data_IF_541714087633
#
_entry.id   IF_541714087633
#
_cell.length_a   1.000
_cell.length_b   1.000
_cell.length_c   1.000
_cell.angle_alpha   90.00
_cell.angle_beta   90.00
_cell.angle_gamma   90.00
#
_symmetry.space_group_name_H-M   'P 1'
#
loop_
_entity.id
_entity.type
_entity.pdbx_description
1 polymer ?
#
# COMPACT_ATOMS: atom_id res chain seq x y z
N UNK A 1 22.20 6.97 26.33
CA UNK A 1 21.84 7.64 25.68
C UNK A 1 20.47 6.88 24.28
N UNK A 2 21.69 5.58 23.81
CA UNK A 2 20.61 4.37 22.87
C UNK A 2 19.70 4.05 23.65
N UNK A 3 19.14 3.63 24.58
CA UNK A 3 18.21 3.41 25.09
C UNK A 3 16.83 4.61 25.02
N UNK A 4 17.73 5.65 25.77
CA UNK A 4 16.48 6.58 25.61
C UNK A 4 15.52 6.84 23.72
N UNK A 5 16.92 6.87 22.86
CA UNK A 5 16.71 6.44 21.44
C UNK A 5 15.81 5.25 20.89
N UNK A 6 15.90 3.93 21.73
CA UNK A 6 15.10 3.16 21.67
C UNK A 6 13.76 3.05 21.77
N UNK A 7 13.52 3.59 23.04
CA UNK A 7 11.98 3.90 23.33
C UNK A 7 11.42 4.60 22.54
N UNK A 8 12.12 5.76 21.78
CA UNK A 8 11.22 6.70 20.81
C UNK A 8 10.67 6.14 19.28
N UNK A 9 12.17 5.16 18.82
CA UNK A 9 12.17 5.10 17.56
C UNK A 9 11.42 3.51 17.42
N UNK A 10 11.50 2.54 18.26
CA UNK A 10 11.11 1.18 18.48
C UNK A 10 9.49 1.04 19.02
N UNK A 11 8.37 1.06 17.55
CA UNK A 11 7.45 0.81 18.36
C UNK A 11 6.82 -0.08 19.30
N UNK A 12 7.93 -0.92 19.76
CA UNK A 12 7.44 -2.36 20.52
C UNK A 12 8.10 -1.69 22.15
N UNK A 13 8.57 -0.73 21.90
CA UNK A 13 9.37 -0.27 23.18
C UNK A 13 8.94 0.96 23.41
N UNK A 14 8.19 2.04 22.83
CA UNK A 14 7.29 2.93 23.46
C UNK A 14 6.22 2.43 24.53
N UNK A 15 6.47 2.73 26.04
CA UNK A 15 5.87 2.58 26.94
C UNK A 15 4.41 3.64 27.39
N UNK A 16 4.82 4.65 26.06
CA UNK A 16 3.78 6.25 26.44
C UNK A 16 2.63 5.78 25.85
N UNK A 17 1.25 6.67 26.22
CA UNK A 17 0.13 6.20 25.51
C UNK A 17 0.48 7.37 24.29
N UNK A 18 -0.44 6.72 22.88
CA UNK A 18 -0.34 7.43 21.60
C UNK A 18 0.86 6.77 20.93
N UNK A 19 1.31 7.44 19.82
CA UNK A 19 2.45 7.41 18.55
C UNK A 19 3.73 7.80 19.47
N UNK A 20 4.51 8.11 19.61
CA UNK A 20 5.92 8.25 19.67
C UNK A 20 5.96 9.55 18.81
N UNK A 21 6.54 11.12 19.07
CA UNK A 21 6.77 12.21 18.50
C UNK A 21 7.43 11.85 17.40
N UNK A 22 8.41 11.07 17.15
CA UNK A 22 9.62 10.75 16.33
C UNK A 22 8.85 9.93 15.07
N UNK A 23 8.19 9.17 15.49
CA UNK A 23 6.82 8.27 14.69
C UNK A 23 6.16 8.91 14.10
N UNK A 24 5.40 9.96 14.49
CA UNK A 24 4.74 10.79 14.13
C UNK A 24 4.99 12.09 13.06
N UNK A 25 6.17 12.43 13.11
CA UNK A 25 7.19 13.25 12.48
C UNK A 25 7.41 12.15 11.49
N UNK A 26 8.30 10.97 11.32
CA UNK A 26 8.20 9.71 10.07
C UNK A 26 6.86 9.69 9.24
N UNK A 27 5.84 9.89 10.06
CA UNK A 27 4.38 9.61 9.33
C UNK A 27 4.40 10.46 8.60
N UNK A 28 4.70 12.10 8.97
CA UNK A 28 4.50 13.02 8.30
C UNK A 28 5.24 13.57 7.05
N UNK A 29 6.37 12.68 7.25
CA UNK A 29 7.36 12.92 6.20
C UNK A 29 7.40 11.36 5.27
N UNK A 30 6.64 10.73 5.54
CA UNK A 30 6.27 9.84 4.91
C UNK A 30 5.17 10.63 3.63
N UNK A 31 4.06 10.86 4.29
CA UNK A 31 2.55 11.11 4.19
C UNK A 31 3.30 12.80 3.04
N UNK A 32 4.14 13.38 3.41
CA UNK A 32 4.79 13.95 2.49
C UNK A 32 5.49 13.56 0.72
N UNK A 33 6.26 12.71 1.40
CA UNK A 33 6.66 11.90 0.28
C UNK A 33 5.58 11.38 -0.80
N UNK A 34 4.54 11.09 -0.51
CA UNK A 34 3.63 10.34 -1.13
C UNK A 34 2.91 11.09 -1.66
N UNK A 35 2.57 12.50 -1.70
CA UNK A 35 2.20 13.79 -1.73
C UNK A 35 3.11 14.15 -2.70
N UNK A 36 4.64 14.14 -2.65
CA UNK A 36 5.25 14.91 -3.40
C UNK A 36 4.87 13.85 -4.82
N UNK A 37 5.26 12.55 -4.61
CA UNK A 37 5.14 11.39 -5.47
C UNK A 37 4.06 11.53 -6.76
N UNK A 38 2.51 11.61 -5.91
CA UNK A 38 1.17 12.06 -6.78
C UNK A 38 2.04 13.42 -8.16
N UNK A 39 2.12 14.69 -7.56
CA UNK A 39 2.82 15.73 -8.30
C UNK A 39 3.83 15.38 -9.05
N UNK A 40 4.62 14.74 -8.86
CA UNK A 40 5.96 13.80 -9.61
C UNK A 40 5.02 13.38 -10.93
N UNK A 41 3.85 12.95 -10.62
CA UNK A 41 3.13 12.13 -11.74
C UNK A 41 2.22 13.08 -13.05
N UNK A 42 1.99 14.03 -12.68
CA UNK A 42 2.17 15.22 -13.49
C UNK A 42 2.84 15.70 -14.26
N UNK A 43 3.48 15.43 -15.79
CA UNK A 43 3.88 15.82 -16.59
C UNK A 43 4.17 17.36 -16.66
N UNK A 44 2.75 18.25 -16.46
CA UNK A 44 2.87 19.62 -16.66
C UNK A 44 3.74 20.38 -15.41
N UNK A 45 3.48 19.60 -14.01
CA UNK A 45 4.17 19.83 -12.64
C UNK A 45 5.77 19.43 -13.04
N UNK A 46 5.72 18.26 -13.24
CA UNK A 46 7.38 17.69 -13.30
C UNK A 46 8.11 19.08 -14.15
N UNK A 47 7.41 18.66 -15.35
CA UNK A 47 8.67 19.49 -16.77
C UNK A 47 8.65 21.27 -16.38
N UNK A 48 7.84 22.17 -15.31
CA UNK A 48 7.50 23.23 -14.73
C UNK A 48 9.41 22.94 -14.06
N UNK A 49 9.09 22.41 -13.05
CA UNK A 49 10.26 22.48 -11.80
C UNK A 49 11.05 21.19 -11.56
N UNK A 50 11.95 21.01 -12.64
CA UNK A 50 12.66 19.42 -12.58
C UNK A 50 13.90 19.10 -11.61
N UNK A 51 14.50 20.28 -11.66
CA UNK A 51 15.10 20.30 -10.20
C UNK A 51 14.77 19.99 -9.16
N UNK A 52 13.56 20.58 -8.57
CA UNK A 52 13.33 20.86 -7.39
C UNK A 52 12.39 19.44 -6.76
N UNK A 53 12.06 18.75 -8.19
CA UNK A 53 11.56 17.14 -7.97
C UNK A 53 12.64 16.11 -7.73
N UNK A 54 13.73 16.34 -8.40
CA UNK A 54 15.27 15.57 -8.00
C UNK A 54 15.96 16.30 -6.64
N UNK A 55 15.91 17.01 -6.35
CA UNK A 55 15.97 18.03 -4.70
C UNK A 55 15.58 16.97 -3.61
N UNK A 56 13.66 16.71 -4.12
CA UNK A 56 12.72 16.28 -2.77
C UNK A 56 12.97 15.04 -3.13
N UNK A 57 12.72 14.48 -3.85
CA UNK A 57 13.14 12.90 -4.04
C UNK A 57 14.37 12.57 -3.42
N UNK A 58 15.89 12.93 -3.66
CA UNK A 58 16.93 12.96 -3.06
C UNK A 58 16.87 13.09 -1.51
N UNK A 59 16.08 14.18 -1.14
CA UNK A 59 15.82 14.45 0.20
C UNK A 59 15.21 13.33 0.60
N UNK A 60 13.97 12.77 0.22
CA UNK A 60 13.46 11.65 1.18
C UNK A 60 14.60 10.43 1.16
N UNK A 61 15.00 10.07 -0.34
CA UNK A 61 16.13 9.15 -0.41
C UNK A 61 16.82 9.22 0.57
N UNK A 62 17.57 10.44 1.19
CA UNK A 62 18.60 10.48 2.12
C UNK A 62 17.76 10.28 3.88
N UNK A 63 16.68 10.58 4.19
CA UNK A 63 15.83 10.93 4.91
C UNK A 63 15.44 9.09 5.16
N UNK A 64 14.42 8.81 4.65
CA UNK A 64 14.72 7.11 4.45
C UNK A 64 15.49 6.11 4.83
N UNK A 65 16.60 6.24 4.13
CA UNK A 65 18.09 5.34 4.78
C UNK A 65 18.59 5.46 5.43
N UNK A 66 18.04 7.01 6.36
CA UNK A 66 19.05 7.52 7.87
C UNK A 66 18.09 6.71 8.62
N UNK A 67 16.73 6.53 8.75
CA UNK A 67 15.82 6.21 9.10
C UNK A 67 15.97 4.58 9.67
N UNK A 68 15.88 4.28 8.71
CA UNK A 68 16.29 2.77 8.48
C UNK A 68 17.68 2.39 9.35
N UNK A 69 18.10 3.21 9.04
CA UNK A 69 20.25 2.65 9.44
C UNK A 69 19.94 3.14 10.98
N UNK A 70 18.90 4.17 11.36
CA UNK A 70 19.00 4.34 12.64
C UNK A 70 18.33 2.76 13.52
N UNK A 71 17.19 3.08 13.24
CA UNK A 71 16.61 1.62 12.92
C UNK A 71 17.38 0.32 13.22
N UNK A 72 18.02 -0.23 12.39
CA UNK A 72 18.83 -0.94 12.14
C UNK A 72 20.14 -0.80 13.28
N UNK A 73 20.67 0.29 14.14
CA UNK A 73 21.37 0.49 15.07
C UNK A 73 20.98 -0.09 15.98
N UNK A 74 19.83 0.90 16.53
CA UNK A 74 18.52 0.78 17.55
C UNK A 74 18.17 -0.21 18.24
N UNK A 75 18.04 -1.11 17.30
CA UNK A 75 17.22 -2.73 17.31
C UNK A 75 18.39 -3.81 18.27
N UNK A 76 19.34 -3.90 17.90
CA UNK A 76 20.41 -4.57 18.49
C UNK A 76 20.35 -3.98 20.14
N UNK A 77 19.59 -3.39 20.80
CA UNK A 77 19.46 -3.24 22.39
C UNK A 77 18.43 -4.19 23.01
N UNK A 78 17.29 -4.32 21.87
CA UNK A 78 16.44 -5.22 22.16
C UNK A 78 16.41 -6.80 22.32
N UNK A 79 16.66 -7.39 23.76
CA UNK A 79 16.76 -8.44 23.87
C UNK A 79 16.78 -10.00 22.60
N UNK A 80 15.76 -9.75 22.17
CA UNK A 80 15.12 -10.51 20.77
C UNK A 80 15.97 -10.31 19.71
N UNK A 81 16.49 -9.46 19.23
CA UNK A 81 17.04 -8.96 18.28
C UNK A 81 18.53 -8.84 18.56
N UNK A 82 19.07 -9.17 19.17
CA UNK A 82 21.15 -9.17 19.98
C UNK A 82 21.86 -9.62 18.66
N UNK A 83 23.10 -9.09 18.57
CA UNK A 83 23.92 -9.99 17.43
C UNK A 83 23.61 -9.29 16.15
N UNK A 84 24.31 -10.26 14.87
CA UNK A 84 24.23 -10.07 13.59
C UNK A 84 23.28 -10.64 13.72
N UNK A 85 22.62 -11.97 13.72
CA UNK A 85 21.43 -12.99 13.54
C UNK A 85 20.27 -12.29 13.88
N UNK A 86 20.15 -11.62 15.21
CA UNK A 86 18.77 -11.14 15.35
C UNK A 86 18.87 -9.88 14.53
N UNK A 87 19.74 -8.91 14.07
CA UNK A 87 20.07 -7.89 13.34
C UNK A 87 18.99 -8.38 11.74
N UNK A 88 20.12 -9.85 11.64
CA UNK A 88 19.16 -10.11 10.07
C UNK A 88 17.81 -10.97 10.15
N UNK A 89 17.71 -11.68 11.40
CA UNK A 89 16.16 -11.61 11.45
C UNK A 89 15.01 -10.64 11.60
N UNK A 90 15.31 -9.21 11.71
CA UNK A 90 14.45 -7.91 12.18
C UNK A 90 14.33 -7.63 10.43
N UNK A 91 15.38 -7.75 9.74
CA UNK A 91 15.45 -6.78 8.07
C UNK A 91 14.87 -7.74 7.62
N UNK A 92 14.53 -9.01 7.69
CA UNK A 92 13.34 -10.05 6.66
C UNK A 92 12.31 -10.18 7.31
N UNK A 93 11.82 -9.34 7.92
CA UNK A 93 10.05 -9.04 8.69
C UNK A 93 9.66 -8.51 7.27
N UNK A 94 8.22 -8.66 7.33
CA UNK A 94 8.07 -8.20 5.89
C UNK A 94 7.52 -6.51 5.60
N UNK A 95 7.23 -6.07 7.09
CA UNK A 95 7.37 -4.72 6.92
C UNK A 95 8.76 -3.94 6.82
N UNK A 96 10.04 -4.73 7.23
CA UNK A 96 10.93 -4.21 7.11
C UNK A 96 11.50 -4.21 5.56
N UNK A 97 11.05 -5.52 4.63
CA UNK A 97 11.23 -5.89 3.54
C UNK A 97 10.91 -4.75 2.65
N UNK A 98 9.57 -4.27 2.50
CA UNK A 98 8.98 -3.15 2.08
C UNK A 98 9.78 -2.05 2.50
N UNK A 99 10.19 -1.95 3.24
CA UNK A 99 10.88 -0.42 3.51
C UNK A 99 12.12 -0.84 2.85
N UNK A 100 13.44 -1.52 2.55
CA UNK A 100 14.60 -2.07 2.35
C UNK A 100 14.01 -1.86 0.81
N UNK A 101 12.88 -2.23 -0.05
CA UNK A 101 12.49 -2.53 -1.82
C UNK A 101 11.95 -1.12 -2.01
N UNK A 102 11.41 0.06 -0.88
CA UNK A 102 11.54 1.29 -1.38
C UNK A 102 12.10 2.38 -1.23
N UNK A 103 13.70 1.90 -0.54
CA UNK A 103 14.71 2.46 -0.64
C UNK A 103 15.34 2.29 -1.92
N UNK A 104 15.76 1.03 -1.73
CA UNK A 104 16.31 1.07 -3.18
C UNK A 104 15.43 1.29 -4.33
N UNK A 105 14.34 1.30 -4.30
CA UNK A 105 13.41 1.47 -5.86
C UNK A 105 13.82 3.25 -6.08
N UNK A 106 14.00 3.67 -4.88
CA UNK A 106 14.36 5.33 -4.74
C UNK A 106 15.52 5.73 -5.32
N UNK A 107 16.63 4.94 -4.74
CA UNK A 107 17.91 5.46 -5.22
C UNK A 107 18.12 4.49 -6.88
N UNK A 108 17.14 3.76 -7.17
CA UNK A 108 17.27 3.34 -8.61
C UNK A 108 17.00 3.85 -9.46
N UNK A 109 16.21 4.26 -9.21
CA UNK A 109 15.31 5.92 -9.85
C UNK A 109 15.85 7.00 -10.07
N UNK A 110 16.56 7.30 -8.98
CA UNK A 110 17.52 8.48 -9.40
C UNK A 110 19.44 8.19 -9.70
N UNK A 111 19.82 7.28 -9.35
CA UNK A 111 20.99 6.58 -10.24
C UNK A 111 20.97 6.32 -11.48
N UNK A 112 19.69 5.50 -11.93
CA UNK A 112 19.57 4.92 -13.21
C UNK A 112 19.38 5.72 -14.29
N UNK A 113 18.06 6.26 -13.63
CA UNK A 113 16.55 6.90 -14.07
C UNK A 113 16.46 6.29 -15.43
N UNK A 114 15.69 4.98 -15.50
CA UNK A 114 15.53 4.24 -15.98
C UNK A 114 14.36 4.62 -16.48
N UNK A 115 14.34 4.16 -18.40
CA UNK A 115 13.06 4.67 -19.16
C UNK A 115 12.26 3.37 -19.44
N UNK A 116 11.20 3.86 -19.70
CA UNK A 116 10.15 2.58 -20.31
C UNK A 116 9.34 1.78 -18.62
N UNK A 117 9.29 0.29 -19.18
CA UNK A 117 8.71 -0.75 -18.44
C UNK A 117 9.40 -0.79 -16.63
N UNK A 118 11.08 -0.11 -16.87
CA UNK A 118 11.56 -0.80 -15.49
C UNK A 118 10.98 0.86 -14.60
N UNK A 119 10.95 2.10 -15.05
CA UNK A 119 10.77 3.14 -14.84
C UNK A 119 9.64 2.86 -14.38
N UNK A 120 8.48 2.39 -14.77
CA UNK A 120 7.41 2.33 -14.40
C UNK A 120 7.08 1.75 -13.12
N UNK A 121 7.78 0.56 -12.92
CA UNK A 121 7.88 -0.38 -12.05
C UNK A 121 8.62 0.37 -10.45
N UNK A 122 9.69 1.02 -11.00
CA UNK A 122 10.32 1.91 -9.84
C UNK A 122 9.22 2.58 -9.51
N UNK A 123 8.50 3.58 -10.15
CA UNK A 123 7.33 4.15 -9.90
C UNK A 123 6.26 4.04 -9.11
N UNK A 124 6.02 2.49 -9.25
CA UNK A 124 4.95 1.72 -8.61
C UNK A 124 5.30 1.59 -7.10
N UNK A 125 6.97 0.88 -7.09
CA UNK A 125 7.57 0.60 -6.04
C UNK A 125 7.59 1.64 -4.92
N UNK A 126 7.56 2.90 -5.29
CA UNK A 126 7.66 4.12 -4.26
C UNK A 126 6.05 4.33 -3.89
N UNK A 127 4.54 3.75 -4.34
CA UNK A 127 3.81 3.29 -3.11
C UNK A 127 3.58 2.37 -2.55
N UNK A 128 4.71 1.73 -2.62
CA UNK A 128 5.15 0.78 -1.53
C UNK A 128 4.84 1.92 0.19
N UNK A 129 5.67 2.29 -0.05
CA UNK A 129 5.94 3.29 1.11
C UNK A 129 4.70 3.74 2.03
N UNK A 130 3.22 3.86 1.28
CA UNK A 130 1.97 3.78 1.86
C UNK A 130 2.02 2.65 2.67
N UNK A 131 2.33 1.64 2.17
CA UNK A 131 2.60 0.43 2.94
C UNK A 131 3.29 0.21 3.98
N UNK A 132 4.94 0.92 4.14
CA UNK A 132 5.42 1.23 5.57
C UNK A 132 4.91 2.17 6.58
N UNK A 133 3.71 2.84 6.12
CA UNK A 133 2.67 4.00 7.18
C UNK A 133 1.92 2.49 8.22
N UNK A 134 1.46 1.23 7.65
CA UNK A 134 1.36 0.05 8.07
C UNK A 134 2.54 -0.66 8.81
N UNK A 135 3.35 -0.57 9.11
CA UNK A 135 4.20 -1.28 10.12
C UNK A 135 4.13 -0.58 11.42
N UNK A 136 3.61 0.74 11.70
CA UNK A 136 3.69 1.38 13.64
C UNK A 136 3.13 0.38 13.76
N UNK A 137 3.81 0.07 15.17
CA UNK A 137 2.79 -0.90 16.12
C UNK A 137 1.22 -0.93 16.51
N UNK A 138 0.47 -0.09 16.28
CA UNK A 138 -0.25 0.01 16.36
C UNK A 138 -1.41 -0.49 15.16
N UNK A 139 -0.82 -0.19 14.19
CA UNK A 139 -1.34 -0.42 12.49
C UNK A 139 -1.23 -2.00 12.59
N UNK A 140 -0.16 -2.66 12.80
CA UNK A 140 0.33 -3.94 12.49
C UNK A 140 -0.57 -4.76 13.87
N UNK A 141 -0.83 -4.46 15.31
CA UNK A 141 -1.77 -4.27 15.92
C UNK A 141 -3.38 -4.90 15.33
N UNK A 142 -4.00 -3.55 14.81
CA UNK A 142 -4.72 -3.22 14.00
C UNK A 142 -4.69 -4.85 13.09
N UNK A 143 -3.94 -4.49 12.05
CA UNK A 143 -4.33 -5.12 11.55
C UNK A 143 -4.13 -7.08 11.32
N UNK A 144 -3.38 -7.00 12.49
CA UNK A 144 -3.64 -8.41 13.32
C UNK A 144 -4.83 -8.71 13.57
N UNK A 145 -5.65 -7.73 14.78
CA UNK A 145 -7.13 -7.72 14.87
C UNK A 145 -7.82 -7.97 13.87
N UNK A 146 -7.34 -7.25 12.69
CA UNK A 146 -8.74 -7.48 11.35
C UNK A 146 -8.39 -8.85 10.67
N UNK A 147 -7.12 -8.94 11.07
CA UNK A 147 -6.99 -10.83 10.32
C UNK A 147 -7.65 -11.95 11.27
N UNK A 148 -7.45 -11.85 12.24
CA UNK A 148 -7.72 -12.28 13.08
C UNK A 148 -9.53 -13.13 13.39
N UNK A 149 -10.01 -11.54 13.10
CA UNK A 149 -11.61 -11.27 12.97
C UNK A 149 -12.09 -12.14 11.82
N UNK A 150 -11.32 -11.88 10.91
CA UNK A 150 -11.45 -12.44 9.50
C UNK A 150 -11.91 -14.13 9.01
N UNK A 151 -9.91 -14.50 10.03
CA UNK A 151 -10.19 -16.08 9.92
C UNK A 151 -11.00 -16.47 10.78
N UNK A 152 -11.81 -15.96 11.71
CA UNK A 152 -12.72 -16.85 12.95
C UNK A 152 -14.18 -16.39 11.75
N UNK A 153 -14.35 -15.68 11.02
CA UNK A 153 -15.65 -15.83 10.36
C UNK A 153 -15.50 -16.13 8.97
N UNK A 154 -13.82 -16.80 8.47
CA UNK A 154 -14.07 -16.89 7.00
C UNK A 154 -15.60 -18.03 6.27
N UNK A 155 -15.69 -18.97 7.29
CA UNK A 155 -16.71 -19.47 6.68
C UNK A 155 -18.22 -19.01 6.31
N UNK A 156 -18.46 -17.84 6.92
CA UNK A 156 -19.69 -17.20 6.90
C UNK A 156 -19.06 -15.76 5.96
N UNK A 157 -18.12 -15.59 5.47
CA UNK A 157 -17.94 -14.57 4.63
C UNK A 157 -17.64 -15.32 3.15
N UNK A 158 -17.13 -16.55 3.18
CA UNK A 158 -17.09 -17.64 2.03
C UNK A 158 -18.64 -17.78 1.44
N UNK A 159 -19.20 -18.33 2.65
CA UNK A 159 -20.66 -18.52 2.22
C UNK A 159 -21.60 -17.00 1.31
N UNK A 160 -21.28 -15.91 1.87
CA UNK A 160 -22.20 -14.70 1.72
C UNK A 160 -20.99 -14.51 0.34
N UNK A 161 -19.76 -14.45 -0.06
CA UNK A 161 -19.15 -14.21 -1.37
C UNK A 161 -19.86 -15.21 -2.14
N UNK A 162 -20.05 -16.33 -1.58
CA UNK A 162 -20.97 -17.90 -2.68
C UNK A 162 -21.87 -17.06 -3.38
N UNK A 163 -22.99 -16.60 -2.25
CA UNK A 163 -23.96 -15.99 -2.69
C UNK A 163 -24.01 -15.00 -3.20
N UNK A 164 -23.37 -14.18 -2.96
CA UNK A 164 -22.89 -12.33 -3.97
C UNK A 164 -22.91 -13.10 -5.22
N UNK A 165 -21.80 -14.21 -5.60
CA UNK A 165 -21.18 -14.62 -6.69
C UNK A 165 -22.36 -15.29 -7.71
N UNK A 166 -23.08 -15.93 -6.98
CA UNK A 166 -24.53 -16.87 -7.64
C UNK A 166 -25.28 -15.74 -8.24
N UNK A 167 -25.72 -14.76 -7.34
CA UNK A 167 -26.93 -13.54 -7.47
C UNK A 167 -26.05 -12.80 -8.59
N UNK A 168 -24.44 -12.58 -8.90
CA UNK A 168 -24.00 -11.88 -10.10
C UNK A 168 -23.95 -12.47 -11.56
N UNK A 169 -23.78 -14.07 -11.37
CA UNK A 169 -23.58 -14.50 -12.61
C UNK A 169 -25.23 -15.25 -13.21
N UNK A 170 -26.10 -15.37 -12.04
CA UNK A 170 -27.62 -15.14 -12.39
C UNK A 170 -28.22 -14.39 -13.12
N UNK A 171 -27.87 -13.18 -12.33
CA UNK A 171 -28.55 -11.46 -13.05
C UNK A 171 -27.64 -11.29 -14.17
N UNK A 172 -26.51 -11.64 -14.23
CA UNK A 172 -25.78 -11.31 -15.91
C UNK A 172 -26.20 -12.59 -16.96
N UNK A 173 -25.95 -13.64 -16.83
CA UNK A 173 -27.12 -14.38 -17.61
C UNK A 173 -28.50 -14.31 -18.05
N UNK A 174 -29.37 -13.68 -16.97
CA UNK A 174 -30.81 -13.11 -17.46
C UNK A 174 -30.54 -12.67 -18.19
N UNK A 175 -29.91 -11.10 -17.79
CA UNK A 175 -29.71 -10.08 -18.66
C UNK A 175 -28.79 -10.03 -19.60
N UNK A 176 -28.06 -11.09 -19.97
CA UNK A 176 -27.48 -11.29 -21.18
C UNK A 176 -28.99 -12.17 -22.17
N UNK A 177 -29.58 -13.04 -21.79
CA UNK A 177 -30.89 -13.65 -22.49
C UNK A 177 -31.76 -12.49 -22.59
N UNK A 178 -31.91 -11.78 -21.58
CA UNK A 178 -33.08 -10.88 -22.02
C UNK A 178 -32.96 -9.65 -23.01
N UNK A 179 -31.49 -9.31 -22.82
CA UNK A 179 -31.33 -7.94 -23.79
C UNK A 179 -29.99 -7.70 -24.62
N UNK A 180 -29.66 -9.27 -25.08
CA UNK A 180 -28.51 -9.45 -25.82
C UNK A 180 -28.32 -9.07 -27.15
N UNK A 181 -29.93 -9.40 -27.76
CA UNK A 181 -30.17 -9.45 -28.91
C UNK A 181 -30.56 -7.86 -29.36
N UNK A 182 -31.05 -7.48 -28.24
CA UNK A 182 -31.57 -5.75 -28.16
C UNK A 182 -29.94 -4.46 -27.92
N UNK A 183 -29.33 -5.07 -27.07
CA UNK A 183 -28.06 -4.32 -26.87
C UNK A 183 -26.90 -4.99 -26.83
N UNK A 184 -26.29 -5.71 -28.51
CA UNK A 184 -25.38 -6.47 -28.45
C UNK A 184 -24.01 -5.87 -27.56
N UNK A 185 -23.96 -4.29 -27.80
CA UNK A 185 -22.62 -3.35 -27.44
C UNK A 185 -22.75 -3.81 -25.52
N UNK A 186 -23.91 -3.57 -25.43
CA UNK A 186 -23.46 -3.52 -23.74
C UNK A 186 -23.89 -5.29 -22.97
N UNK A 187 -24.49 -6.00 -23.85
CA UNK A 187 -25.42 -7.20 -22.74
C UNK A 187 -25.40 -8.25 -23.98
N UNK A 188 -24.56 -8.34 -24.87
CA UNK A 188 -23.98 -9.37 -26.46
C UNK A 188 -23.23 -10.02 -25.46
N UNK A 189 -22.72 -10.56 -24.21
CA UNK A 189 -22.06 -11.35 -23.36
C UNK A 189 -22.27 -11.53 -21.83
N UNK A 190 -22.24 -12.47 -21.09
CA UNK A 190 -21.81 -12.44 -20.20
C UNK A 190 -21.54 -11.54 -19.35
N UNK A 191 -20.25 -11.81 -19.78
CA UNK A 191 -18.53 -11.21 -19.37
C UNK A 191 -19.37 -9.43 -19.18
N UNK A 192 -20.05 -9.33 -20.28
CA UNK A 192 -20.30 -7.76 -20.25
C UNK A 192 -21.50 -7.31 -19.70
N UNK A 193 -22.48 -8.02 -19.38
CA UNK A 193 -23.78 -7.50 -18.27
C UNK A 193 -23.15 -8.06 -17.17
N UNK A 194 -21.97 -8.62 -16.76
CA UNK A 194 -21.60 -8.82 -15.42
C UNK A 194 -21.14 -7.90 -14.67
N UNK A 195 -20.40 -6.54 -15.89
CA UNK A 195 -19.78 -4.78 -15.41
C UNK A 195 -21.35 -4.32 -14.75
N UNK A 196 -22.35 -4.44 -15.43
CA UNK A 196 -23.77 -4.18 -15.12
C UNK A 196 -24.25 -4.67 -13.86
N UNK A 197 -24.52 -6.01 -13.33
CA UNK A 197 -24.53 -6.34 -12.76
C UNK A 197 -23.50 -6.35 -11.51
N UNK A 198 -22.66 -6.09 -11.30
CA UNK A 198 -21.59 -5.71 -10.40
C UNK A 198 -21.80 -3.91 -10.24
N UNK A 199 -21.97 -3.47 -10.83
CA UNK A 199 -22.12 -2.12 -10.34
C UNK A 199 -23.55 -1.52 -9.69
N UNK A 200 -24.11 -2.48 -10.21
CA UNK A 200 -25.64 -2.75 -9.26
C UNK A 200 -25.68 -3.39 -8.14
N UNK A 201 -25.14 -4.47 -8.20
CA UNK A 201 -25.46 -5.24 -6.74
C UNK A 201 -23.91 -5.03 -5.93
N UNK A 202 -23.14 -3.39 -5.85
CA UNK A 202 -22.17 -2.83 -5.25
C UNK A 202 -22.68 -1.66 -5.19
N UNK A 203 -23.78 -0.95 -5.47
CA UNK A 203 -24.68 -0.01 -5.45
C UNK A 203 -23.94 1.27 -6.16
N UNK A 204 -22.90 0.92 -6.52
CA UNK A 204 -22.02 2.54 -7.39
C UNK A 204 -23.13 2.33 -8.47
N UNK A 205 -23.68 2.17 -9.69
CA UNK A 205 -24.71 2.67 -10.75
C UNK A 205 -23.96 3.62 -11.30
N UNK A 206 -23.05 3.03 -11.94
CA UNK A 206 -22.32 4.56 -12.86
C UNK A 206 -23.51 4.59 -14.05
N UNK A 207 -24.62 4.24 -14.39
CA UNK A 207 -25.46 4.65 -15.59
C UNK A 207 -24.96 4.62 -17.07
N UNK A 208 -23.82 4.09 -17.55
CA UNK A 208 -23.13 4.13 -18.74
C UNK A 208 -23.89 2.86 -19.45
N UNK A 209 -24.78 1.77 -18.80
CA UNK A 209 -25.13 0.83 -19.32
C UNK A 209 -26.36 0.49 -18.56
N UNK A 210 -27.70 0.23 -19.08
CA UNK A 210 -28.65 -0.21 -18.30
C UNK A 210 -29.91 -1.00 -19.03
N UNK A 211 -30.66 -1.76 -18.74
CA UNK A 211 -31.70 -2.35 -19.64
C UNK A 211 -32.82 -1.89 -20.46
N UNK A 212 -33.42 -1.71 -20.92
CA UNK A 212 -34.59 -0.90 -21.91
C UNK A 212 -35.40 -1.86 -22.30
#
# INVERSE_FOLDING_TARGET
>A
MRRRIHGNIDTEAWQGEGISPLNKVILWIVLASVVSSILDSEPLIRNAVPGLFLAINLLFAVLFTLEYGLRFWVIGENPRYRGLRGKIIYAVRPFCLLDIIAILALWADIIFAVPGFYGVVLRLARLLRVVSLARQSKWAMAIGLLHRSLIARRYELALSALLALAVLLGSATALFLVEGETQPAAFGSIPRALWWAMATLTTVGYGDVYPV
#
